data_IF_166864288196
#
_entry.id   IF_166864288196
#
_cell.length_a   1.000
_cell.length_b   1.000
_cell.length_c   1.000
_cell.angle_alpha   90.00
_cell.angle_beta   90.00
_cell.angle_gamma   90.00
#
_symmetry.space_group_name_H-M   'P 1'
#
loop_
_entity.id
_entity.type
_entity.pdbx_description
1 polymer ?
#
# COMPACT_ATOMS: atom_id res chain seq x y z
N UNK A 1 72.10 16.18 -38.95
CA UNK A 1 71.18 16.52 -39.29
C UNK A 1 71.16 15.41 -40.51
N UNK A 2 70.29 13.92 -40.37
CA UNK A 2 70.02 12.90 -41.14
C UNK A 2 68.23 13.07 -41.34
N UNK A 3 68.23 13.74 -42.80
CA UNK A 3 66.40 13.91 -43.19
C UNK A 3 66.79 12.66 -43.86
N UNK A 4 65.59 11.29 -43.36
CA UNK A 4 64.91 10.16 -43.81
C UNK A 4 63.85 11.09 -44.65
N UNK A 5 63.84 10.84 -45.89
CA UNK A 5 62.95 11.25 -46.63
C UNK A 5 62.12 9.68 -47.07
N UNK A 6 60.95 9.13 -46.04
CA UNK A 6 60.58 8.47 -46.69
C UNK A 6 59.62 8.36 -47.46
N UNK A 7 59.80 7.61 -48.89
CA UNK A 7 58.39 7.60 -49.51
C UNK A 7 57.22 7.30 -49.28
N UNK A 8 56.26 8.48 -49.55
CA UNK A 8 55.10 8.20 -49.51
C UNK A 8 55.09 7.23 -50.33
N UNK A 9 54.29 5.73 -50.12
CA UNK A 9 53.20 4.93 -51.29
C UNK A 9 51.57 5.70 -51.37
N UNK A 10 50.92 6.45 -51.81
CA UNK A 10 49.64 6.32 -52.24
C UNK A 10 49.09 5.28 -51.80
N UNK A 11 47.70 4.93 -51.26
CA UNK A 11 46.97 3.71 -50.63
C UNK A 11 45.74 3.57 -52.67
N UNK A 12 46.09 2.67 -52.80
CA UNK A 12 44.77 2.05 -53.70
C UNK A 12 43.56 2.17 -53.20
N UNK A 13 42.80 2.54 -54.43
CA UNK A 13 41.43 2.61 -54.46
C UNK A 13 40.55 1.12 -53.74
N UNK A 14 41.14 0.05 -54.04
CA UNK A 14 40.91 -1.45 -53.39
C UNK A 14 40.96 -1.32 -51.83
N UNK A 15 42.18 -0.94 -51.29
CA UNK A 15 42.65 -0.76 -50.22
C UNK A 15 41.79 0.22 -49.21
N UNK A 16 41.33 1.27 -50.13
CA UNK A 16 40.49 2.38 -49.41
C UNK A 16 39.06 1.30 -49.06
N UNK A 17 38.62 0.48 -50.00
CA UNK A 17 37.41 -0.04 -49.69
C UNK A 17 37.09 -1.23 -49.00
N UNK A 18 38.57 -2.02 -48.39
CA UNK A 18 38.33 -3.02 -47.93
C UNK A 18 38.41 -2.31 -46.39
N UNK A 19 39.01 -1.11 -46.14
CA UNK A 19 39.44 -0.80 -45.12
C UNK A 19 37.87 0.04 -44.66
N UNK A 20 37.62 0.86 -45.33
CA UNK A 20 36.03 0.93 -45.03
C UNK A 20 34.83 0.51 -44.78
N UNK A 21 34.72 -0.82 -45.42
CA UNK A 21 33.65 -1.83 -45.24
C UNK A 21 34.27 -2.79 -43.83
N UNK A 22 35.38 -3.09 -43.63
CA UNK A 22 35.70 -3.53 -42.26
C UNK A 22 35.46 -2.39 -41.16
N UNK A 23 35.90 -1.20 -41.12
CA UNK A 23 35.31 0.02 -40.05
C UNK A 23 33.67 -0.30 -40.21
N UNK A 24 32.94 -0.24 -41.17
CA UNK A 24 31.23 0.08 -41.28
C UNK A 24 30.71 -1.45 -40.52
N UNK A 25 31.40 -2.57 -40.67
CA UNK A 25 31.35 -3.91 -40.09
C UNK A 25 31.83 -3.43 -38.49
N UNK A 26 32.83 -3.31 -37.84
CA UNK A 26 33.37 -3.00 -36.98
C UNK A 26 32.11 -1.78 -35.99
N UNK A 27 32.09 -0.79 -36.36
CA UNK A 27 30.67 0.17 -36.35
C UNK A 27 29.70 -0.24 -35.81
N UNK A 28 29.31 -1.37 -36.66
CA UNK A 28 27.80 -1.38 -36.92
C UNK A 28 27.76 -2.48 -35.44
N UNK A 29 28.95 -3.58 -35.38
CA UNK A 29 28.98 -4.51 -34.11
C UNK A 29 28.94 -3.23 -32.97
N UNK A 30 29.79 -2.63 -32.90
CA UNK A 30 29.92 -1.75 -31.75
C UNK A 30 28.27 -0.97 -30.79
N UNK A 31 27.81 -0.41 -31.91
CA UNK A 31 26.30 0.16 -32.01
C UNK A 31 25.37 -0.69 -31.97
N UNK A 32 25.29 -1.83 -31.67
CA UNK A 32 24.59 -2.70 -32.17
C UNK A 32 24.83 -3.23 -29.96
N UNK A 33 26.05 -3.77 -29.85
CA UNK A 33 26.21 -4.16 -28.54
C UNK A 33 25.59 -2.68 -27.32
N UNK A 34 26.36 -1.56 -27.78
CA UNK A 34 25.93 -0.12 -27.27
C UNK A 34 24.14 0.01 -26.97
N UNK A 35 23.51 -0.35 -28.18
CA UNK A 35 22.15 -0.09 -27.83
C UNK A 35 21.63 -1.43 -27.32
N UNK A 36 21.76 -2.24 -27.23
CA UNK A 36 21.31 -3.42 -26.45
C UNK A 36 21.75 -3.18 -25.25
N UNK A 37 22.90 -2.57 -24.21
CA UNK A 37 23.34 -2.03 -23.24
C UNK A 37 22.21 -1.17 -22.37
N UNK A 38 22.04 -0.13 -23.19
CA UNK A 38 20.85 0.98 -23.24
C UNK A 38 19.72 0.51 -22.69
N UNK A 39 19.59 -0.62 -23.73
CA UNK A 39 17.98 -0.85 -23.58
C UNK A 39 17.75 -1.89 -22.05
N UNK A 40 19.04 -2.87 -21.79
CA UNK A 40 19.01 -3.41 -20.59
C UNK A 40 19.15 -2.57 -19.25
N UNK A 41 19.71 -1.59 -19.49
CA UNK A 41 20.10 -0.29 -18.36
C UNK A 41 18.89 0.11 -17.91
N UNK A 42 17.80 0.70 -18.94
CA UNK A 42 16.89 1.26 -18.89
C UNK A 42 15.53 0.34 -18.28
N UNK A 43 15.61 -0.88 -18.71
CA UNK A 43 14.79 -1.79 -18.52
C UNK A 43 15.14 -1.81 -16.64
N UNK A 44 16.50 -2.39 -16.55
CA UNK A 44 16.72 -2.77 -14.69
C UNK A 44 16.12 -0.88 -14.38
N UNK A 45 16.51 0.12 -14.42
CA UNK A 45 15.92 1.23 -13.88
C UNK A 45 14.69 1.04 -13.62
N UNK A 46 13.46 0.88 -14.62
CA UNK A 46 12.29 0.46 -14.31
C UNK A 46 11.79 -0.46 -13.84
N UNK A 47 12.39 -1.71 -12.89
CA UNK A 47 12.12 -2.72 -13.01
C UNK A 47 12.83 -2.47 -11.08
N UNK A 48 13.33 -1.31 -11.14
CA UNK A 48 13.70 -1.06 -9.39
C UNK A 48 12.94 0.02 -9.28
N UNK A 49 12.71 1.17 -10.20
CA UNK A 49 11.38 2.31 -9.81
C UNK A 49 10.21 1.71 -9.46
N UNK A 50 9.80 0.40 -10.06
CA UNK A 50 8.56 0.22 -9.73
C UNK A 50 8.98 -1.10 -8.27
N UNK A 51 9.67 -1.75 -8.18
CA UNK A 51 10.21 -2.38 -7.00
C UNK A 51 9.95 -1.48 -5.84
N UNK A 52 10.55 -0.04 -5.83
CA UNK A 52 10.38 0.70 -5.25
C UNK A 52 9.39 1.65 -4.68
N UNK A 53 8.59 2.05 -5.82
CA UNK A 53 7.04 2.43 -5.73
C UNK A 53 6.31 1.77 -4.65
N UNK A 54 6.43 0.47 -5.18
CA UNK A 54 5.42 -0.81 -4.50
C UNK A 54 5.66 -1.07 -3.42
N UNK A 55 6.77 -0.92 -3.20
CA UNK A 55 7.49 -1.43 -1.22
C UNK A 55 7.20 0.25 -1.15
N UNK A 56 7.06 1.09 -1.37
CA UNK A 56 6.61 2.59 -0.38
C UNK A 56 5.14 2.46 -0.50
N UNK A 57 4.27 2.20 -1.16
CA UNK A 57 2.99 1.77 -0.82
C UNK A 57 2.68 0.74 -0.26
N UNK A 58 3.09 -0.50 -0.33
CA UNK A 58 3.28 -1.59 1.29
C UNK A 58 3.30 -1.07 2.20
N UNK A 59 4.38 0.01 2.61
CA UNK A 59 4.97 0.65 3.52
C UNK A 59 3.56 1.47 4.16
N UNK A 60 3.54 2.30 3.68
CA UNK A 60 2.37 3.46 3.82
C UNK A 60 1.15 2.91 4.24
N UNK A 61 0.61 1.54 3.46
CA UNK A 61 -0.41 1.02 3.80
C UNK A 61 -0.27 0.28 4.89
N UNK A 62 0.56 -0.32 5.08
CA UNK A 62 0.93 -1.37 6.76
C UNK A 62 1.65 -0.25 7.67
N UNK A 63 2.23 0.41 7.32
CA UNK A 63 2.24 1.80 8.66
C UNK A 63 1.08 2.37 9.34
N UNK A 64 0.08 2.63 8.45
CA UNK A 64 -1.51 2.99 9.03
C UNK A 64 -2.25 1.82 9.53
N UNK A 65 -2.52 0.91 8.69
CA UNK A 65 -3.24 -0.34 8.95
C UNK A 65 -2.63 -1.04 10.83
N UNK A 66 -0.87 -0.46 10.75
CA UNK A 66 -0.53 -1.39 12.54
C UNK A 66 -1.19 -0.30 13.44
N UNK A 67 -1.54 1.07 13.30
CA UNK A 67 -2.07 2.20 13.86
C UNK A 67 -3.60 1.77 14.51
N UNK A 68 -4.32 0.98 13.24
CA UNK A 68 -5.74 0.92 13.45
C UNK A 68 -6.15 0.58 15.08
N UNK A 69 -7.64 1.01 15.49
CA UNK A 69 -8.15 1.05 16.86
C UNK A 69 -7.43 1.39 17.65
N UNK A 70 -5.93 2.05 17.47
CA UNK A 70 -5.27 2.92 18.27
C UNK A 70 -6.36 4.51 19.33
N UNK A 71 -6.19 4.23 20.52
CA UNK A 71 -7.02 5.55 21.09
C UNK A 71 -6.00 6.23 22.15
N UNK A 72 -6.37 7.21 22.45
CA UNK A 72 -5.54 8.22 23.43
C UNK A 72 -6.59 7.76 24.43
N UNK A 73 -5.84 7.63 25.65
CA UNK A 73 -6.94 7.54 26.56
C UNK A 73 -6.24 7.56 27.76
N UNK A 74 -6.60 7.87 29.11
CA UNK A 74 -6.00 7.45 30.86
C UNK A 74 -6.31 6.16 31.57
N UNK A 75 -5.46 4.90 31.34
CA UNK A 75 -5.48 4.17 31.92
C UNK A 75 -6.01 4.07 33.71
N UNK A 76 -6.69 3.45 33.59
CA UNK A 76 -7.51 3.09 35.27
C UNK A 76 -8.50 4.08 35.40
N UNK A 77 -9.24 5.38 34.54
CA UNK A 77 -10.33 5.64 34.22
C UNK A 77 -11.15 5.58 33.30
N UNK A 78 -11.01 4.67 32.28
CA UNK A 78 -11.65 4.27 31.20
C UNK A 78 -11.86 3.41 31.10
N UNK A 79 -12.73 2.33 30.89
CA UNK A 79 -13.39 0.83 30.51
C UNK A 79 -11.78 0.98 29.34
N UNK A 80 -11.08 0.34 28.96
CA UNK A 80 -10.46 -0.25 27.78
C UNK A 80 -11.04 -0.88 26.95
N UNK A 81 -12.34 -1.44 26.86
CA UNK A 81 -13.41 -2.50 26.34
C UNK A 81 -14.08 -0.99 25.50
N UNK A 82 -14.44 -0.34 26.49
CA UNK A 82 -15.29 0.99 25.83
C UNK A 82 -14.07 2.22 24.44
N UNK A 83 -13.58 1.12 23.54
CA UNK A 83 -13.18 1.92 22.98
C UNK A 83 -13.74 1.97 21.40
N UNK A 84 -13.52 3.76 20.92
CA UNK A 84 -15.15 4.05 19.46
C UNK A 84 -14.31 3.47 18.52
N UNK A 85 -13.01 3.45 18.48
CA UNK A 85 -12.04 3.09 17.51
C UNK A 85 -12.41 1.54 17.22
N UNK A 86 -13.22 0.61 17.82
CA UNK A 86 -12.51 -0.59 17.90
C UNK A 86 -14.53 -0.81 17.52
N UNK A 87 -15.40 -0.11 17.89
CA UNK A 87 -16.95 -0.51 17.29
C UNK A 87 -17.30 -0.58 16.27
N UNK A 88 -18.34 -1.43 15.50
CA UNK A 88 -19.07 -2.20 14.50
C UNK A 88 -18.34 -1.50 13.21
N UNK A 89 -18.21 0.48 13.60
CA UNK A 89 -18.52 1.06 12.31
C UNK A 89 -16.98 1.33 12.14
N UNK A 90 -16.02 1.46 12.98
CA UNK A 90 -15.04 2.21 13.21
C UNK A 90 -13.37 0.75 12.93
N UNK A 91 -14.10 -0.14 13.42
CA UNK A 91 -12.96 -1.43 13.16
C UNK A 91 -12.64 -1.59 12.41
N UNK A 92 -11.34 -2.09 12.01
CA UNK A 92 -10.93 -2.66 10.92
C UNK A 92 -11.99 -3.62 9.79
N UNK A 93 -12.33 -3.05 8.91
CA UNK A 93 -12.94 -3.97 8.32
C UNK A 93 -12.98 -3.70 6.51
N UNK A 94 -13.18 -4.90 5.95
CA UNK A 94 -12.96 -4.81 3.83
C UNK A 94 -14.07 -4.68 3.84
N UNK A 95 -14.27 -4.29 2.08
CA UNK A 95 -15.22 -3.96 1.41
C UNK A 95 -14.77 -4.01 -0.02
N UNK A 96 -15.22 -3.03 -0.99
CA UNK A 96 -14.78 -2.73 -1.90
C UNK A 96 -15.59 -1.70 -2.75
N UNK A 97 -15.04 -1.28 -3.82
CA UNK A 97 -15.70 -0.06 -4.89
C UNK A 97 -16.48 -0.76 -5.68
N UNK A 98 -17.33 0.16 -6.12
CA UNK A 98 -18.06 -0.55 -7.34
C UNK A 98 -17.66 -0.36 -8.67
N UNK A 99 -17.82 -1.98 -9.35
CA UNK A 99 -16.87 -2.57 -10.17
C UNK A 99 -15.14 -3.30 -9.47
N UNK A 100 -15.39 -3.13 -8.54
CA UNK A 100 -13.78 -3.26 -8.50
C UNK A 100 -14.04 -5.09 -7.31
N UNK A 101 -12.73 -5.68 -7.53
CA UNK A 101 -13.06 -7.12 -6.63
C UNK A 101 -13.02 -6.99 -5.06
N UNK A 102 -13.60 -8.41 -4.54
CA UNK A 102 -14.14 -7.65 -3.26
C UNK A 102 -13.01 -8.15 -2.29
N UNK A 103 -13.07 -7.27 -1.40
CA UNK A 103 -11.72 -7.22 -0.43
C UNK A 103 -10.52 -6.16 -0.78
N UNK A 104 -10.82 -5.62 -1.98
CA UNK A 104 -9.84 -4.27 -2.64
C UNK A 104 -10.02 -2.95 -1.66
N UNK A 105 -10.78 -2.95 -0.58
CA UNK A 105 -10.76 -1.73 0.15
C UNK A 105 -10.77 -2.46 1.84
N UNK A 106 -10.09 -1.58 2.65
CA UNK A 106 -10.01 -1.42 3.80
C UNK A 106 -10.03 0.00 4.07
N UNK A 107 -10.65 -0.34 5.78
CA UNK A 107 -11.35 0.72 6.54
C UNK A 107 -10.95 0.74 7.91
N UNK A 108 -10.59 1.50 8.78
CA UNK A 108 -10.22 1.36 9.92
C UNK A 108 -10.32 2.71 10.41
N UNK A 109 -10.01 2.95 11.77
CA UNK A 109 -10.17 3.93 12.30
C UNK A 109 -9.25 4.23 13.37
N UNK A 110 -8.07 5.58 13.91
CA UNK A 110 -7.57 5.63 14.94
C UNK A 110 -7.14 7.11 15.52
N UNK A 111 -7.14 7.32 16.20
CA UNK A 111 -7.16 8.56 17.60
C UNK A 111 -5.71 9.36 17.03
N UNK A 112 -6.07 10.12 16.02
CA UNK A 112 -4.63 11.13 15.51
C UNK A 112 -4.46 12.41 15.85
N UNK A 113 -5.62 12.78 16.88
CA UNK A 113 -5.41 14.36 17.75
C UNK A 113 -5.52 14.48 19.01
N UNK A 114 -5.69 12.82 19.45
CA UNK A 114 -5.26 12.12 20.97
C UNK A 114 -6.53 12.77 21.78
N UNK A 115 -7.29 13.47 21.59
CA UNK A 115 -8.66 13.93 22.29
C UNK A 115 -9.41 12.30 23.14
N UNK A 116 -9.53 11.17 22.40
CA UNK A 116 -10.29 10.07 22.66
C UNK A 116 -11.67 9.98 22.15
N UNK A 117 -11.94 10.60 21.48
CA UNK A 117 -13.53 10.36 20.38
C UNK A 117 -12.77 10.00 19.26
N UNK A 118 -13.88 9.97 18.47
CA UNK A 118 -13.49 9.19 17.05
C UNK A 118 -14.60 10.38 15.93
N UNK A 119 -13.73 11.01 15.32
CA UNK A 119 -14.32 12.00 13.95
C UNK A 119 -14.87 11.49 13.07
N UNK A 120 -15.93 11.15 13.45
CA UNK A 120 -17.17 11.01 12.01
C UNK A 120 -17.36 12.27 11.06
N UNK A 121 -17.05 13.47 10.94
CA UNK A 121 -17.68 14.02 10.13
C UNK A 121 -19.16 14.18 9.51
N UNK A 122 -19.80 13.49 9.92
CA UNK A 122 -21.44 13.63 10.26
C UNK A 122 -22.51 14.13 10.91
N UNK A 123 -21.70 14.77 12.38
CA UNK A 123 -22.46 15.00 13.30
C UNK A 123 -22.36 16.40 13.53
N UNK A 124 -23.33 17.19 13.49
CA UNK A 124 -23.10 18.92 14.25
C UNK A 124 -23.48 19.26 15.53
N UNK A 125 -22.53 20.23 15.67
CA UNK A 125 -22.64 21.16 17.44
C UNK A 125 -23.10 20.34 18.55
N UNK A 126 -22.71 19.31 18.37
CA UNK A 126 -23.05 18.85 20.16
C UNK A 126 -23.77 17.08 19.92
N UNK A 127 -24.59 16.76 18.60
CA UNK A 127 -25.35 15.84 18.39
C UNK A 127 -24.50 14.52 17.96
N UNK A 128 -23.61 14.52 18.10
CA UNK A 128 -22.47 13.47 17.93
C UNK A 128 -23.04 11.72 18.63
N UNK A 129 -23.07 11.03 18.31
CA UNK A 129 -23.18 9.65 18.85
C UNK A 129 -22.13 9.72 19.63
N UNK A 130 -22.23 8.96 21.31
CA UNK A 130 -21.50 8.98 22.12
C UNK A 130 -19.69 8.32 21.64
N UNK A 131 -19.06 9.00 21.86
CA UNK A 131 -17.39 8.93 21.93
C UNK A 131 -16.90 8.99 20.37
N UNK A 132 -17.79 9.89 19.80
CA UNK A 132 -17.74 10.58 18.33
C UNK A 132 -17.76 12.04 17.91
N UNK A 133 -16.78 12.61 17.69
CA UNK A 133 -17.46 14.38 17.50
C UNK A 133 -17.50 14.93 16.15
N UNK A 134 -17.42 15.75 15.49
CA UNK A 134 -17.75 16.15 13.78
C UNK A 134 -16.80 16.62 13.74
N UNK A 135 -15.12 16.31 13.83
CA UNK A 135 -14.37 16.21 13.14
C UNK A 135 -14.50 15.07 12.44
N UNK A 136 -13.85 15.07 10.67
CA UNK A 136 -13.83 14.84 9.73
C UNK A 136 -12.75 14.40 8.92
N UNK A 137 -11.83 13.78 10.20
CA UNK A 137 -10.56 13.19 9.78
C UNK A 137 -10.54 11.97 10.74
N UNK A 138 -9.82 10.75 11.46
CA UNK A 138 -9.76 9.76 11.94
C UNK A 138 -10.19 8.67 11.40
N UNK A 139 -11.34 8.38 10.94
CA UNK A 139 -11.43 7.41 9.89
C UNK A 139 -10.76 7.12 8.06
N UNK A 140 -10.05 6.31 8.66
CA UNK A 140 -9.00 5.90 7.68
C UNK A 140 -9.45 5.19 6.78
N UNK A 141 -8.95 4.94 5.31
CA UNK A 141 -8.99 3.63 4.80
C UNK A 141 -8.09 3.78 2.96
N UNK A 142 -7.98 2.21 2.70
CA UNK A 142 -7.69 2.45 1.11
C UNK A 142 -8.31 1.41 0.71
N UNK A 143 -8.28 1.88 -0.77
CA UNK A 143 -9.19 1.59 -1.79
C UNK A 143 -8.72 1.35 -3.32
N UNK A 144 -8.64 0.03 -3.84
CA UNK A 144 -8.42 0.41 -5.35
C UNK A 144 -9.83 1.03 -6.22
N UNK A 145 -9.32 1.67 -6.94
CA UNK A 145 -10.48 2.43 -7.82
C UNK A 145 -9.63 2.61 -9.57
N UNK A 146 -10.28 2.05 -10.20
CA UNK A 146 -9.32 1.45 -11.65
C UNK A 146 -7.74 0.78 -11.49
N UNK A 147 -6.95 1.76 -11.68
CA UNK A 147 -5.40 1.37 -11.88
C UNK A 147 -5.07 2.62 -10.17
N UNK A 148 -5.78 3.00 -9.72
CA UNK A 148 -4.97 3.20 -8.21
C UNK A 148 -5.48 3.36 -7.29
N UNK A 149 -4.29 2.90 -5.95
CA UNK A 149 -4.90 2.71 -4.99
C UNK A 149 -5.01 4.25 -4.38
N UNK A 150 -6.68 4.22 -3.76
CA UNK A 150 -6.74 5.52 -2.81
C UNK A 150 -6.43 5.42 -1.25
N UNK A 151 -6.13 6.41 -1.15
CA UNK A 151 -6.31 7.37 0.38
C UNK A 151 -7.67 7.57 0.89
N UNK A 152 -7.78 7.43 1.98
CA UNK A 152 -9.50 8.24 2.38
C UNK A 152 -8.65 8.90 3.45
N UNK A 153 -9.15 10.27 3.48
CA UNK A 153 -9.10 11.76 4.30
C UNK A 153 -9.77 12.05 4.72
N UNK A 154 -11.57 11.59 5.30
CA UNK A 154 -12.59 12.56 5.23
C UNK A 154 -14.05 12.29 4.51
N UNK A 155 -15.12 12.63 4.85
CA UNK A 155 -15.88 12.90 4.13
C UNK A 155 -17.55 12.32 5.20
N UNK A 156 -19.05 12.13 5.05
CA UNK A 156 -19.74 11.91 5.60
C UNK A 156 -20.02 10.80 6.04
N UNK A 157 -20.01 9.69 5.11
CA UNK A 157 -19.98 8.14 5.38
C UNK A 157 -18.72 7.65 5.32
N UNK A 158 -18.70 7.05 5.91
CA UNK A 158 -17.85 5.76 6.19
C UNK A 158 -18.06 4.15 5.15
N UNK A 159 -17.47 4.44 3.98
CA UNK A 159 -17.87 3.33 3.48
C UNK A 159 -16.80 3.54 2.04
N UNK A 160 -16.72 1.45 1.52
CA UNK A 160 -15.53 2.12 -0.03
C UNK A 160 -16.15 2.88 -1.15
N UNK A 161 -17.35 3.49 -0.76
CA UNK A 161 -17.65 4.06 -2.23
C UNK A 161 -18.10 5.81 -1.87
N UNK A 162 -17.74 5.79 -0.58
CA UNK A 162 -18.58 7.51 -0.07
C UNK A 162 -17.34 7.70 0.23
N UNK A 163 -17.15 9.18 0.77
CA UNK A 163 -16.28 9.98 1.47
C UNK A 163 -15.17 10.59 0.02
N UNK A 164 -14.02 11.49 0.53
CA UNK A 164 -13.16 12.04 -0.06
C UNK A 164 -11.62 11.20 0.18
N UNK A 165 -11.14 10.98 -1.57
CA UNK A 165 -10.29 9.92 -1.41
C UNK A 165 -9.30 10.57 -2.84
N UNK A 166 -8.07 10.29 -1.99
CA UNK A 166 -6.69 10.82 -3.07
C UNK A 166 -6.03 9.53 -3.55
N UNK A 167 -5.47 9.38 -5.10
CA UNK A 167 -4.79 8.39 -5.48
C UNK A 167 -3.14 8.63 -4.63
N UNK A 168 -2.82 7.45 -4.44
CA UNK A 168 -1.18 7.73 -3.86
C UNK A 168 -0.46 7.05 -4.59
N UNK A 169 -0.77 6.24 -5.22
CA UNK A 169 0.55 5.43 -6.45
C UNK A 169 0.98 6.38 -7.58
N UNK A 170 2.23 6.54 -7.78
CA UNK A 170 2.49 6.89 -9.13
C UNK A 170 1.72 6.53 -10.51
N UNK A 171 1.48 8.03 -11.01
CA UNK A 171 0.30 7.81 -12.61
C UNK A 171 0.99 6.71 -13.62
N UNK A 172 2.52 6.57 -13.63
CA UNK A 172 3.18 6.04 -14.47
C UNK A 172 3.08 4.15 -13.71
N UNK A 173 2.56 3.87 -12.46
CA UNK A 173 1.97 2.30 -12.22
C UNK A 173 0.77 2.53 -12.10
N UNK A 174 0.34 1.15 -13.03
CA UNK A 174 -0.64 0.50 -12.67
C UNK A 174 -1.22 -0.71 -12.09
N UNK A 175 -2.28 -0.41 -10.88
CA UNK A 175 -2.09 -1.49 -9.42
C UNK A 175 -3.57 -2.16 -10.29
N UNK A 176 -3.05 -3.09 -10.44
CA UNK A 176 -3.83 -4.22 -11.17
C UNK A 176 -4.47 -5.24 -10.27
N UNK A 177 -4.29 -5.89 -9.10
CA UNK A 177 -4.86 -5.71 -8.08
C UNK A 177 -4.39 -5.49 -6.77
N UNK A 178 -5.38 -4.92 -5.83
CA UNK A 178 -5.14 -4.80 -4.26
C UNK A 178 -6.32 -6.10 -3.29
N UNK A 179 -5.41 -6.68 -2.27
CA UNK A 179 -6.19 -7.22 -1.70
C UNK A 179 -6.13 -7.32 -0.39
N UNK A 180 -6.74 -7.27 0.60
CA UNK A 180 -6.78 -7.25 2.29
C UNK A 180 -7.55 -8.39 2.71
N UNK A 181 -6.81 -9.20 3.78
CA UNK A 181 -7.08 -10.61 4.01
C UNK A 181 -7.23 -10.52 5.55
N UNK A 182 -8.09 -9.91 6.22
CA UNK A 182 -8.60 -10.04 7.52
C UNK A 182 -8.52 -11.61 8.33
N UNK A 183 -7.35 -11.69 9.23
CA UNK A 183 -7.25 -13.15 9.94
C UNK A 183 -7.02 -12.92 11.37
N UNK A 184 -8.29 -12.57 12.17
CA UNK A 184 -8.32 -12.49 13.42
C UNK A 184 -9.04 -13.90 14.38
N UNK A 185 -8.16 -14.24 15.50
CA UNK A 185 -8.20 -15.52 16.39
C UNK A 185 -8.75 -14.52 17.47
N UNK A 186 -9.80 -15.10 18.31
CA UNK A 186 -10.30 -14.97 19.28
C UNK A 186 -9.44 -15.34 21.13
N UNK A 187 -9.10 -15.22 21.60
CA UNK A 187 -8.51 -15.27 22.96
C UNK A 187 -9.49 -15.53 24.49
N UNK A 188 -10.58 -16.77 24.99
CA UNK A 188 -11.77 -16.47 25.99
C UNK A 188 -10.56 -16.34 26.90
N UNK A 189 -10.64 -14.67 27.94
CA UNK A 189 -10.21 -14.20 29.00
C UNK A 189 -10.38 -15.33 30.48
N UNK A 190 -11.58 -15.81 30.15
CA UNK A 190 -12.32 -16.37 31.50
C UNK A 190 -11.71 -17.89 31.35
N UNK A 191 -11.90 -18.49 30.50
CA UNK A 191 -11.07 -19.88 30.17
C UNK A 191 -10.36 -19.81 28.94
N UNK A 192 -8.73 -19.71 29.45
CA UNK A 192 -8.14 -20.15 27.98
C UNK A 192 -8.04 -21.24 27.22
N UNK A 193 -8.79 -22.42 27.57
CA UNK A 193 -9.06 -23.79 26.73
C UNK A 193 -10.06 -24.03 26.29
N UNK A 194 -10.96 -22.80 26.60
CA UNK A 194 -12.63 -22.74 25.94
C UNK A 194 -12.37 -22.21 24.49
N UNK A 195 -13.36 -22.45 23.80
CA UNK A 195 -13.66 -21.17 22.80
C UNK A 195 -14.20 -20.14 23.38
N UNK A 196 -14.67 -18.95 22.32
CA UNK A 196 -14.94 -17.60 22.90
C UNK A 196 -16.26 -17.50 22.52
N UNK A 197 -17.26 -17.19 23.34
CA UNK A 197 -18.86 -17.37 23.21
C UNK A 197 -19.17 -15.76 23.40
N UNK A 198 -20.19 -15.30 23.26
CA UNK A 198 -20.20 -13.63 23.37
C UNK A 198 -20.19 -13.10 25.10
N UNK A 199 -20.58 -14.47 25.47
CA UNK A 199 -21.01 -14.50 27.32
C UNK A 199 -19.28 -14.17 27.86
N UNK A 200 -18.33 -14.44 26.91
CA UNK A 200 -17.12 -14.99 27.42
C UNK A 200 -16.37 -13.51 27.56
N UNK A 201 -15.88 -12.53 28.55
CA UNK A 201 -14.86 -12.37 28.12
C UNK A 201 -13.70 -12.31 26.94
N UNK A 202 -13.45 -11.57 26.29
CA UNK A 202 -12.62 -11.91 25.17
C UNK A 202 -11.70 -11.33 24.50
N UNK A 203 -10.31 -11.63 24.23
CA UNK A 203 -9.25 -10.78 23.22
C UNK A 203 -9.38 -11.13 21.78
N UNK A 204 -9.40 -10.73 21.13
CA UNK A 204 -9.59 -10.67 19.61
C UNK A 204 -8.58 -10.27 18.69
N UNK A 205 -7.69 -10.53 18.65
CA UNK A 205 -6.07 -10.09 18.54
C UNK A 205 -6.16 -11.15 16.59
N UNK A 206 -4.73 -10.28 15.78
CA UNK A 206 -5.05 -10.40 14.58
C UNK A 206 -4.57 -9.13 13.69
N UNK A 207 -4.72 -9.65 12.76
CA UNK A 207 -3.88 -8.89 11.60
C UNK A 207 -4.60 -8.48 9.50
N UNK A 208 -3.92 -8.35 9.22
CA UNK A 208 -4.08 -8.19 7.58
C UNK A 208 -2.97 -8.84 6.77
N UNK A 209 -3.55 -9.39 5.86
CA UNK A 209 -2.69 -9.84 4.55
C UNK A 209 -2.98 -8.88 3.70
N UNK A 210 -2.01 -8.40 2.97
CA UNK A 210 -2.07 -7.63 1.79
C UNK A 210 -1.14 -7.80 0.93
N UNK A 211 -2.02 -7.99 -0.47
CA UNK A 211 -1.47 -8.30 -1.79
C UNK A 211 -1.97 -7.15 -2.50
N UNK A 212 -0.28 -6.67 -2.99
CA UNK A 212 -0.17 -5.53 -4.13
C UNK A 212 -0.12 -6.35 -5.35
N UNK A 213 -0.50 -6.55 -6.80
CA UNK A 213 0.07 -6.32 -7.58
C UNK A 213 -0.03 -5.22 -8.38
N UNK A 214 1.17 -5.21 -9.24
CA UNK A 214 1.30 -3.77 -10.02
C UNK A 214 2.14 -4.08 -11.40
N UNK A 215 1.95 -3.08 -12.23
CA UNK A 215 2.76 -3.17 -13.49
C UNK A 215 3.21 -1.20 -14.05
N UNK A 216 4.00 -1.43 -15.20
CA UNK A 216 4.32 -0.10 -15.69
C UNK A 216 2.89 0.16 -16.71
N UNK A 217 2.43 1.39 -16.51
CA UNK A 217 1.16 1.42 -17.46
C UNK A 217 1.67 1.13 -19.32
N UNK A 218 3.35 1.51 -19.83
CA UNK A 218 3.80 1.41 -21.01
C UNK A 218 4.00 -0.14 -21.22
N UNK A 219 4.40 -0.87 -20.45
CA UNK A 219 5.04 -2.52 -19.99
C UNK A 219 4.09 -3.02 -19.36
N UNK A 220 3.42 -3.40 -19.76
CA UNK A 220 2.57 -4.85 -18.67
C UNK A 220 3.28 -5.97 -18.71
N UNK A 221 4.59 -6.48 -19.44
CA UNK A 221 5.42 -7.24 -18.84
C UNK A 221 6.07 -7.23 -17.87
N UNK A 222 6.29 -6.33 -17.21
CA UNK A 222 6.73 -5.87 -16.01
C UNK A 222 6.04 -5.71 -14.76
N UNK A 223 5.12 -6.84 -14.21
CA UNK A 223 4.36 -7.03 -13.43
C UNK A 223 5.42 -7.37 -12.25
N UNK A 224 4.94 -6.94 -11.04
CA UNK A 224 5.31 -7.33 -9.46
C UNK A 224 3.96 -7.59 -8.74
N UNK A 225 4.30 -8.70 -7.89
CA UNK A 225 3.39 -8.97 -6.53
C UNK A 225 4.19 -8.64 -5.62
N UNK A 226 3.73 -8.11 -4.51
CA UNK A 226 4.27 -7.84 -3.10
C UNK A 226 2.87 -8.39 -2.25
N UNK A 227 3.57 -9.50 -1.19
CA UNK A 227 2.21 -10.03 -0.26
C UNK A 227 2.73 -9.15 0.71
N UNK A 228 2.23 -8.94 2.26
CA UNK A 228 2.86 -8.64 3.29
C UNK A 228 1.56 -8.94 4.75
N UNK A 229 2.23 -9.57 5.57
CA UNK A 229 1.56 -9.43 6.94
C UNK A 229 1.73 -8.45 7.78
N UNK A 230 1.05 -7.55 8.17
CA UNK A 230 0.55 -6.36 9.44
C UNK A 230 -0.27 -7.02 10.55
N UNK A 231 0.29 -7.04 11.43
CA UNK A 231 -0.38 -7.48 12.61
C UNK A 231 -0.90 -6.09 13.51
N UNK A 232 -2.05 -6.01 13.34
CA UNK A 232 -3.08 -4.38 14.03
C UNK A 232 -2.40 -4.71 15.30
N UNK A 233 -2.06 -3.22 15.71
CA UNK A 233 -1.41 -3.55 17.15
C UNK A 233 -2.25 -3.62 18.42
N UNK A 234 -3.60 -2.51 18.26
CA UNK A 234 -4.54 -2.71 19.12
C UNK A 234 -5.56 -3.96 19.07
N UNK A 235 -5.56 -4.44 20.18
CA UNK A 235 -6.30 -5.69 20.05
C UNK A 235 -7.22 -5.28 20.95
N UNK A 236 -8.66 -6.23 20.55
CA UNK A 236 -9.79 -5.65 20.76
C UNK A 236 -10.18 -6.35 22.46
N UNK A 237 -10.38 -6.13 23.19
CA UNK A 237 -10.86 -6.28 24.45
C UNK A 237 -12.69 -6.02 23.90
N UNK A 238 -13.27 -7.61 24.68
CA UNK A 238 -14.65 -7.59 24.23
C UNK A 238 -15.26 -7.54 25.69
N UNK A 239 -16.07 -7.31 26.03
CA UNK A 239 -16.45 -7.56 27.76
C UNK A 239 -17.69 -8.64 27.14
N UNK A 240 -17.58 -9.59 28.11
CA UNK A 240 -18.70 -10.39 27.90
C UNK A 240 -20.16 -10.55 28.15
N UNK A 241 -21.07 -10.63 28.05
CA UNK A 241 -22.21 -9.93 28.44
C UNK A 241 -23.00 -10.79 29.77
N UNK A 242 -22.45 -10.51 30.90
CA UNK A 242 -22.79 -10.63 32.23
C UNK A 242 -24.66 -10.42 31.69
N UNK A 243 -25.44 -11.83 31.71
CA UNK A 243 -26.86 -11.35 31.69
C UNK A 243 -27.17 -10.18 32.73
N UNK A 244 -27.88 -9.74 32.45
CA UNK A 244 -28.41 -8.50 33.35
C UNK A 244 -29.64 -9.65 33.85
N UNK A 245 -29.46 -9.53 35.07
CA UNK A 245 -29.89 -10.25 36.05
C UNK A 245 -30.65 -9.37 37.36
#
# INVERSE_FOLDING_TARGET
MLNHSGSQAGMTLVELMIASTISLVALSAVITVYSATARHSTRQLQQAHLHQQLNGLMHLVSSDLRRAGYRHFSPGLVNPANNPFQNPVNRVRTGFYAGEHRNSCILFAYDLDQDGLAGVGRCDDGNCEPLTDDDNVEQFGFRLRGTGIQSRFGGSRFDCNHGYWQTVNDPDIEITRLEFQPRFRCLNLDDRNSACTPDSAQLVQGGIGIRISAQLKNRAATALTLDNWVRVRNDRLVAGSQGAD
#
